data_IF_852557266789
#
_entry.id   IF_852557266789
#
_cell.length_a   1.000
_cell.length_b   1.000
_cell.length_c   1.000
_cell.angle_alpha   90.00
_cell.angle_beta   90.00
_cell.angle_gamma   90.00
#
_symmetry.space_group_name_H-M   'P 1'
#
loop_
_entity.id
_entity.type
_entity.pdbx_description
1 polymer ?
#
# COMPACT_ATOMS: atom_id res chain seq x y z
N UNK A 1 -8.21 4.37 -5.40
CA UNK A 1 -8.61 2.80 -4.75
C UNK A 1 -7.35 2.02 -5.03
N UNK A 2 -6.46 1.19 -3.62
CA UNK A 2 -5.68 0.29 -3.64
C UNK A 2 -6.00 -1.05 -2.69
N UNK A 3 -7.42 -1.33 -3.16
CA UNK A 3 -8.21 -2.67 -2.28
C UNK A 3 -7.81 -3.09 -1.06
N UNK A 4 -7.24 -2.03 -0.58
CA UNK A 4 -6.87 -3.26 1.20
C UNK A 4 -8.26 -2.52 1.89
N UNK A 5 -9.61 -1.79 1.65
CA UNK A 5 -10.68 -1.47 2.49
C UNK A 5 -11.47 -2.10 3.57
N UNK A 6 -11.65 -3.64 3.26
CA UNK A 6 -12.36 -3.83 3.70
C UNK A 6 -11.26 -4.98 4.84
N UNK A 7 -10.32 -5.31 4.54
CA UNK A 7 -8.67 -6.05 5.26
C UNK A 7 -9.00 -4.79 6.35
N UNK A 8 -8.71 -4.00 6.28
CA UNK A 8 -8.47 -2.61 7.16
C UNK A 8 -9.25 -2.82 7.71
N UNK A 9 -10.41 -2.51 7.55
CA UNK A 9 -11.77 -1.83 8.49
C UNK A 9 -11.72 -2.90 9.43
N UNK A 10 -11.50 -4.68 9.08
CA UNK A 10 -11.75 -5.65 9.86
C UNK A 10 -10.60 -5.64 11.01
N UNK A 11 -9.61 -5.61 10.42
CA UNK A 11 -8.18 -5.86 11.36
C UNK A 11 -8.39 -4.34 12.23
N UNK A 12 -8.39 -3.22 11.68
CA UNK A 12 -9.40 -2.18 13.18
C UNK A 12 -10.16 -2.43 13.95
N UNK A 13 -11.61 -3.53 13.07
CA UNK A 13 -12.57 -3.65 14.59
C UNK A 13 -12.26 -4.77 15.09
N UNK A 14 -10.74 -5.27 14.67
CA UNK A 14 -11.06 -6.35 15.84
C UNK A 14 -9.65 -5.41 16.95
N UNK A 15 -8.62 -5.01 16.54
CA UNK A 15 -8.30 -4.40 17.50
C UNK A 15 -8.36 -2.96 18.21
N UNK A 16 -10.01 -2.91 18.07
CA UNK A 16 -10.42 -1.77 18.65
C UNK A 16 -11.38 -2.20 19.53
N UNK A 17 -11.84 -3.52 19.46
CA UNK A 17 -12.92 -4.82 20.25
C UNK A 17 -11.39 -5.08 21.43
N UNK A 18 -10.79 -5.46 21.32
CA UNK A 18 -9.34 -5.83 22.32
C UNK A 18 -8.94 -4.79 23.22
N UNK A 19 -8.67 -3.56 22.55
CA UNK A 19 -8.61 -2.59 23.54
C UNK A 19 -9.78 -2.29 24.03
N UNK A 20 -10.79 -2.12 23.94
CA UNK A 20 -11.72 -1.83 24.56
C UNK A 20 -12.24 -2.88 25.97
N UNK A 21 -11.78 -4.21 25.33
CA UNK A 21 -12.23 -5.11 26.68
C UNK A 21 -10.76 -5.18 27.61
N UNK A 22 -9.41 -4.75 27.25
CA UNK A 22 -8.67 -4.90 27.80
C UNK A 22 -8.24 -3.50 28.71
N UNK A 23 -8.41 -2.11 28.35
CA UNK A 23 -8.08 -1.01 28.73
C UNK A 23 -9.64 -0.81 29.54
N UNK A 24 -9.18 0.10 30.55
CA UNK A 24 -9.51 -0.14 32.26
C UNK A 24 -11.15 1.55 31.93
N UNK A 25 -10.74 1.88 30.73
CA UNK A 25 -11.70 2.93 29.99
C UNK A 25 -11.76 3.31 28.65
N UNK A 26 -12.98 3.50 28.26
CA UNK A 26 -13.11 3.84 26.52
C UNK A 26 -11.57 4.93 26.19
N UNK A 27 -11.41 5.81 27.16
CA UNK A 27 -10.67 7.03 26.73
C UNK A 27 -9.25 6.26 26.60
N UNK A 28 -9.07 5.65 27.34
CA UNK A 28 -7.53 4.50 27.47
C UNK A 28 -7.24 3.35 25.89
N UNK A 29 -8.97 3.38 25.82
CA UNK A 29 -8.62 2.10 24.60
C UNK A 29 -8.96 3.07 23.28
N UNK A 30 -9.35 4.11 23.49
CA UNK A 30 -9.33 4.58 21.86
C UNK A 30 -7.75 5.42 21.72
N UNK A 31 -7.15 5.97 23.07
CA UNK A 31 -5.98 6.46 22.76
C UNK A 31 -4.84 5.43 21.84
N UNK A 32 -5.09 4.55 22.93
CA UNK A 32 -4.03 3.17 22.41
C UNK A 32 -4.79 2.75 20.90
N UNK A 33 -5.64 2.88 20.97
CA UNK A 33 -6.05 2.53 19.27
C UNK A 33 -5.50 3.03 18.48
N UNK A 34 -5.66 4.75 18.45
CA UNK A 34 -5.62 5.82 17.62
C UNK A 34 -3.99 5.63 17.84
N UNK A 35 -2.92 5.41 18.99
CA UNK A 35 -1.42 5.27 18.34
C UNK A 35 -1.12 4.26 17.84
N UNK A 36 -1.62 3.01 17.44
CA UNK A 36 -1.22 1.83 17.11
C UNK A 36 -1.75 1.83 15.60
N UNK A 37 -3.14 2.57 15.41
CA UNK A 37 -3.69 2.66 14.35
C UNK A 37 -3.29 3.69 13.36
N UNK A 38 -2.84 4.88 14.05
CA UNK A 38 -2.53 6.00 13.34
C UNK A 38 -1.58 5.88 12.28
N UNK A 39 -0.44 5.61 12.10
CA UNK A 39 0.75 4.99 11.23
C UNK A 39 0.55 3.97 10.26
N UNK A 40 -0.67 3.38 10.28
CA UNK A 40 -0.73 2.46 8.98
C UNK A 40 -1.73 2.87 8.43
N UNK A 41 -3.23 3.64 8.86
CA UNK A 41 -3.97 4.47 8.12
C UNK A 41 -3.25 5.70 7.37
N UNK A 42 -2.07 6.16 7.66
CA UNK A 42 -1.43 6.94 7.07
C UNK A 42 -0.91 6.27 5.48
N UNK A 43 -0.11 5.48 6.23
CA UNK A 43 0.62 4.68 4.68
C UNK A 43 -0.18 4.29 3.93
N UNK A 44 -1.18 3.72 4.25
CA UNK A 44 -2.74 3.50 2.72
C UNK A 44 -3.05 4.42 2.35
N UNK A 45 -3.64 5.76 2.90
CA UNK A 45 -3.90 6.59 2.42
C UNK A 45 -2.78 7.54 1.33
N UNK A 46 -1.41 7.46 1.91
CA UNK A 46 -0.56 8.12 1.11
C UNK A 46 -0.34 6.85 -0.66
N UNK A 47 -0.35 5.87 0.00
CA UNK A 47 -0.41 5.20 -0.92
C UNK A 47 -1.66 4.72 -2.06
N UNK A 48 -2.93 4.70 -1.76
CA UNK A 48 -4.07 5.48 -2.23
C UNK A 48 -3.88 6.60 -2.80
N UNK A 49 -3.45 7.69 -2.33
CA UNK A 49 -3.38 9.27 -3.16
C UNK A 49 -2.40 8.75 -4.23
N UNK A 50 -0.62 7.89 -3.92
CA UNK A 50 -0.25 7.52 -5.42
C UNK A 50 -0.81 7.06 -6.04
N UNK A 51 -1.34 5.98 -5.93
CA UNK A 51 -1.99 5.10 -6.68
C UNK A 51 -3.17 6.05 -7.91
N UNK A 52 -4.02 6.82 -7.27
CA UNK A 52 -4.93 8.04 -7.86
C UNK A 52 -4.10 8.95 -8.91
N UNK A 53 -2.84 9.46 -7.87
CA UNK A 53 -2.12 10.96 -8.79
C UNK A 53 -1.66 10.00 -10.21
N UNK A 54 -1.13 8.50 -10.19
CA UNK A 54 -0.63 7.92 -11.43
C UNK A 54 -1.47 7.56 -12.35
N UNK A 55 -2.59 7.79 -12.04
CA UNK A 55 -3.91 7.25 -13.02
C UNK A 55 -4.06 8.33 -13.43
N UNK A 56 -4.27 9.69 -13.03
CA UNK A 56 -4.78 11.07 -13.55
C UNK A 56 -3.70 11.37 -14.17
N UNK A 57 -2.41 10.97 -14.47
CA UNK A 57 -1.13 11.14 -15.04
C UNK A 57 -0.91 9.95 -15.90
N UNK A 58 -1.77 9.05 -16.09
CA UNK A 58 -0.94 7.60 -16.66
C UNK A 58 -0.88 8.02 -18.23
N UNK A 59 -1.35 9.64 -18.74
CA UNK A 59 -0.89 9.91 -19.96
C UNK A 59 0.33 9.79 -20.17
N UNK A 60 1.26 10.52 -19.04
CA UNK A 60 2.73 10.71 -19.45
C UNK A 60 3.71 9.11 -19.43
N UNK A 61 2.90 7.84 -19.05
CA UNK A 61 3.30 6.78 -19.08
C UNK A 61 3.11 5.87 -20.81
N UNK A 62 2.04 6.59 -21.43
CA UNK A 62 1.36 5.88 -22.80
C UNK A 62 2.70 5.22 -23.94
N UNK A 63 3.70 6.08 -23.68
CA UNK A 63 4.94 6.03 -24.44
C UNK A 63 5.74 5.11 -24.50
N UNK A 64 5.65 4.87 -22.88
CA UNK A 64 6.96 3.91 -22.64
C UNK A 64 6.61 2.37 -23.56
N UNK A 65 7.69 2.16 -23.12
CA UNK A 65 8.09 0.70 -23.53
C UNK A 65 6.98 -0.05 -22.34
N UNK A 66 6.40 -1.08 -23.26
CA UNK A 66 5.66 -1.88 -22.77
C UNK A 66 5.83 -2.78 -20.97
N UNK A 67 7.20 -2.73 -21.10
CA UNK A 67 7.85 -3.71 -19.73
C UNK A 67 8.21 -2.09 -18.71
N UNK A 68 8.45 -1.66 -18.98
CA UNK A 68 8.46 0.21 -18.22
C UNK A 68 7.49 0.72 -17.76
N UNK A 69 6.47 0.68 -18.52
CA UNK A 69 4.74 0.80 -17.91
C UNK A 69 4.63 -0.19 -17.17
N UNK A 70 4.47 -1.61 -17.28
CA UNK A 70 4.38 -2.30 -16.67
C UNK A 70 4.80 -2.43 -15.08
N UNK A 71 6.11 -2.25 -15.04
CA UNK A 71 6.97 -1.56 -13.72
C UNK A 71 6.54 -0.70 -13.11
N UNK A 72 6.16 0.60 -13.45
CA UNK A 72 6.10 1.74 -13.21
C UNK A 72 4.28 1.73 -12.83
N UNK A 73 3.13 0.79 -13.11
CA UNK A 73 2.11 0.36 -13.41
C UNK A 73 1.97 -0.40 -11.65
N UNK A 74 2.92 -1.62 -11.64
CA UNK A 74 2.86 -2.26 -10.56
C UNK A 74 3.55 -1.56 -9.38
N UNK A 75 4.20 -0.70 -9.28
CA UNK A 75 5.29 0.46 -8.37
C UNK A 75 4.50 1.28 -8.14
N UNK A 76 3.51 2.01 -8.76
CA UNK A 76 2.78 3.17 -8.45
C UNK A 76 2.32 3.06 -7.21
N UNK A 77 1.84 2.39 -6.67
CA UNK A 77 1.75 2.79 -4.89
C UNK A 77 2.88 2.71 -4.01
N UNK A 78 3.67 2.15 -4.54
CA UNK A 78 4.79 2.08 -3.40
C UNK A 78 4.68 1.38 -2.48
N UNK A 79 3.30 0.36 -2.03
CA UNK A 79 3.50 -0.69 -1.98
C UNK A 79 3.99 -2.05 -2.24
N UNK A 80 4.10 -1.99 -3.27
CA UNK A 80 5.02 -3.09 -3.87
C UNK A 80 6.22 -2.65 -4.13
N UNK A 81 7.35 -2.38 -3.12
CA UNK A 81 8.61 -2.06 -3.66
C UNK A 81 9.27 -3.14 -5.09
N UNK A 82 10.88 -2.36 -5.35
CA UNK A 82 11.26 -3.41 -6.67
C UNK A 82 11.39 -4.77 -5.38
N UNK A 83 12.12 -4.58 -4.65
CA UNK A 83 12.38 -6.09 -3.77
C UNK A 83 10.74 -7.26 -3.68
N UNK A 84 10.05 -7.01 -3.19
CA UNK A 84 8.77 -6.91 -3.37
C UNK A 84 8.33 -7.66 -4.67
N UNK A 85 8.91 -6.81 -5.67
CA UNK A 85 8.43 -7.77 -7.39
C UNK A 85 9.43 -9.14 -7.15
N UNK A 86 10.69 -9.39 -6.62
CA UNK A 86 11.57 -9.83 -6.48
C UNK A 86 10.88 -11.25 -5.89
N UNK A 87 10.24 -11.18 -5.13
CA UNK A 87 9.83 -12.25 -4.10
C UNK A 87 8.36 -12.86 -4.97
N UNK A 88 7.75 -12.02 -5.82
CA UNK A 88 6.86 -12.55 -6.30
C UNK A 88 7.66 -13.28 -7.63
N UNK A 89 8.23 -12.94 -8.23
CA UNK A 89 8.28 -13.13 -9.34
C UNK A 89 10.08 -12.51 -9.87
N UNK A 90 11.06 -13.46 -10.06
CA UNK A 90 12.38 -13.32 -9.95
C UNK A 90 12.53 -13.14 -11.11
N UNK A 91 12.45 -13.74 -11.92
CA UNK A 91 12.48 -13.70 -13.70
C UNK A 91 11.97 -12.76 -14.43
N UNK A 92 10.94 -12.51 -14.23
CA UNK A 92 10.19 -11.26 -14.48
C UNK A 92 10.78 -9.58 -14.52
N UNK A 93 11.03 -9.83 -13.14
CA UNK A 93 11.87 -8.25 -12.23
C UNK A 93 13.46 -8.54 -13.35
N UNK A 94 13.80 -9.98 -13.21
CA UNK A 94 15.31 -9.80 -13.90
C UNK A 94 15.13 -9.40 -15.29
N UNK A 95 14.57 -9.85 -15.95
CA UNK A 95 13.91 -9.51 -17.35
C UNK A 95 14.04 -7.92 -17.87
N UNK A 96 13.39 -7.04 -16.75
CA UNK A 96 12.88 -5.79 -16.46
C UNK A 96 14.22 -4.75 -16.29
N UNK A 97 15.32 -5.35 -15.33
CA UNK A 97 15.99 -4.91 -15.27
C UNK A 97 17.20 -4.66 -16.00
N UNK A 98 17.43 -6.24 -17.12
CA UNK A 98 18.22 -5.97 -18.61
C UNK A 98 18.04 -4.85 -19.29
N UNK A 99 16.60 -4.71 -19.16
CA UNK A 99 16.34 -3.89 -19.83
C UNK A 99 16.71 -2.18 -19.50
N UNK A 100 16.60 -1.70 -18.40
CA UNK A 100 17.28 -0.56 -17.98
C UNK A 100 18.80 -0.11 -17.52
N UNK A 101 19.25 -1.00 -18.40
CA UNK A 101 20.63 -1.40 -18.72
C UNK A 101 21.49 -0.63 -19.66
#
# INVERSE_FOLDING_TARGET
>A
SIGSGTKLALESAVALADYVETEPDLEAAFRKYEDARRTEVLKLQSAARNSLEWFEEVERYLGLDPVQFNYSLLTRSQRISHENLRLRDAEWLGGAEEWFQ
#
